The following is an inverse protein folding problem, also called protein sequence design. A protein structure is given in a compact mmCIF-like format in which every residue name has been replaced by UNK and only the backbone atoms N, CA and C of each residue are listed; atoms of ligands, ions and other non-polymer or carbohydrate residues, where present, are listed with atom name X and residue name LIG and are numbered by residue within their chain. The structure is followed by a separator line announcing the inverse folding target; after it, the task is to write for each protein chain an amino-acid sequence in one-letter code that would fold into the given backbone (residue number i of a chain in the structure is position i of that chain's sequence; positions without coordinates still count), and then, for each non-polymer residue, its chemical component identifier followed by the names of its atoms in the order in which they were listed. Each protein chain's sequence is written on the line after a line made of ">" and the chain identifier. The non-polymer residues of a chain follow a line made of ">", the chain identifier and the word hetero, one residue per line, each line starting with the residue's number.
data_IF_819920391553
#
_entry.id   IF_819920391553
#
_cell.length_a   1.000
_cell.length_b   1.000
_cell.length_c   1.000
_cell.angle_alpha   90.00
_cell.angle_beta   90.00
_cell.angle_gamma   90.00
#
_symmetry.space_group_name_H-M   'P 1'
#
loop_
_entity.id
_entity.type
_entity.pdbx_description
1 polymer ?
#
# COMPACT_ATOMS: atom_id res chain seq x y z
N UNK A 1 72.45 4.21 -8.37
CA UNK A 1 71.75 4.24 -7.33
C UNK A 1 70.60 4.20 -7.90
N UNK A 2 69.82 3.46 -7.91
CA UNK A 2 68.04 4.03 -7.41
C UNK A 2 67.29 4.22 -6.76
N UNK A 3 67.12 5.31 -5.86
CA UNK A 3 66.35 5.52 -5.02
C UNK A 3 64.55 5.12 -5.96
N UNK A 4 64.10 4.25 -4.75
CA UNK A 4 63.07 3.53 -4.80
C UNK A 4 61.84 4.06 -3.71
N UNK A 5 60.87 5.06 -4.81
CA UNK A 5 59.86 5.87 -3.52
C UNK A 5 58.77 5.12 -3.64
N UNK A 6 58.50 4.43 -2.71
CA UNK A 6 57.39 3.81 -2.20
C UNK A 6 56.37 4.72 -1.81
N UNK A 7 55.12 4.68 -2.53
CA UNK A 7 53.61 5.31 -2.83
C UNK A 7 52.87 5.01 -1.33
N UNK A 8 52.75 5.07 -0.49
CA UNK A 8 51.38 4.50 0.41
C UNK A 8 50.61 5.21 -0.29
N UNK A 9 49.42 4.39 -0.84
CA UNK A 9 48.38 4.87 -1.02
C UNK A 9 47.56 4.38 0.44
N UNK A 10 47.30 5.78 0.84
CA UNK A 10 46.14 5.72 1.70
C UNK A 10 44.63 4.95 1.49
N UNK A 11 44.14 4.03 1.64
CA UNK A 11 43.12 3.68 1.10
C UNK A 11 41.68 4.76 2.38
N UNK A 12 41.46 5.40 1.86
CA UNK A 12 40.19 5.88 2.39
C UNK A 12 39.07 4.70 2.40
N UNK A 13 38.82 4.05 3.67
CA UNK A 13 37.29 3.36 3.61
C UNK A 13 36.68 4.41 4.13
N UNK A 14 36.12 4.90 3.15
CA UNK A 14 34.52 5.42 3.04
C UNK A 14 33.48 4.45 3.63
N UNK A 15 33.20 4.52 4.75
CA UNK A 15 32.19 3.94 5.38
C UNK A 15 31.14 4.29 4.99
N UNK A 16 30.55 4.09 3.63
CA UNK A 16 29.15 4.29 3.45
C UNK A 16 28.23 3.16 4.05
N UNK A 17 27.68 4.56 5.45
CA UNK A 17 26.18 3.78 6.15
C UNK A 17 25.62 3.21 5.11
N UNK A 18 25.82 2.20 5.61
CA UNK A 18 24.03 1.27 4.85
C UNK A 18 23.07 1.94 5.40
N UNK A 19 22.44 2.63 4.51
CA UNK A 19 21.59 2.86 4.51
C UNK A 19 20.26 2.12 4.53
N UNK A 20 19.76 1.55 5.13
CA UNK A 20 19.27 0.13 5.52
C UNK A 20 17.98 0.84 4.98
N UNK A 21 17.82 0.78 3.83
CA UNK A 21 16.25 1.09 3.41
C UNK A 21 15.80 0.69 1.88
N UNK A 22 14.66 0.01 1.52
CA UNK A 22 14.12 -0.28 0.30
C UNK A 22 13.78 0.47 -0.40
N UNK A 23 14.63 0.86 -1.83
CA UNK A 23 13.92 2.28 -2.81
C UNK A 23 12.51 1.45 -3.37
N UNK A 24 11.87 2.31 -3.57
CA UNK A 24 10.18 2.20 -4.52
C UNK A 24 10.18 3.57 -5.35
N UNK A 25 9.65 3.29 -6.28
CA UNK A 25 8.99 4.03 -7.24
C UNK A 25 7.45 4.20 -7.11
N UNK A 26 6.82 4.92 -7.14
CA UNK A 26 5.22 4.68 -7.19
C UNK A 26 5.22 6.06 -8.35
N UNK A 27 4.86 4.88 -9.10
CA UNK A 27 4.40 6.39 -10.44
C UNK A 27 2.69 5.46 -10.86
N UNK A 28 2.48 6.63 -11.93
CA UNK A 28 1.22 6.11 -13.00
C UNK A 28 0.52 7.53 -13.36
N UNK A 29 -0.36 7.27 -14.19
CA UNK A 29 -1.47 8.60 -14.53
C UNK A 29 -2.89 8.51 -13.33
N UNK A 30 -3.25 10.04 -13.37
CA UNK A 30 -4.86 9.76 -13.30
C UNK A 30 -5.27 8.84 -13.22
N UNK A 31 -5.69 8.35 -14.68
CA UNK A 31 -6.56 7.83 -15.49
C UNK A 31 -6.72 6.08 -15.13
N UNK A 32 -4.92 5.51 -15.47
CA UNK A 32 -4.78 4.50 -14.63
C UNK A 32 -5.26 4.04 -13.31
N UNK A 33 -4.97 5.06 -12.63
CA UNK A 33 -5.05 4.82 -11.37
C UNK A 33 -6.40 5.19 -10.91
N UNK A 34 -7.54 5.52 -11.78
CA UNK A 34 -8.98 5.69 -11.70
C UNK A 34 -8.72 6.75 -11.06
N UNK A 35 -8.38 7.86 -10.85
CA UNK A 35 -8.01 8.99 -10.10
C UNK A 35 -9.86 9.72 -10.91
N UNK A 36 -10.69 9.77 -10.77
CA UNK A 36 -11.96 10.42 -11.41
C UNK A 36 -11.74 12.16 -10.87
N UNK A 37 -10.72 12.20 -10.43
CA UNK A 37 -10.85 14.03 -9.73
C UNK A 37 -9.76 14.85 -10.74
N UNK A 38 -10.25 16.33 -10.84
CA UNK A 38 -8.69 16.91 -11.29
C UNK A 38 -8.66 17.37 -10.00
N UNK A 39 -6.74 16.96 -10.09
CA UNK A 39 -5.72 17.82 -8.52
C UNK A 39 -4.77 17.68 -9.66
N UNK A 40 -4.11 18.76 -8.94
CA UNK A 40 -2.24 19.21 -9.08
C UNK A 40 -1.52 18.44 -8.54
N UNK A 41 -1.77 17.39 -7.40
CA UNK A 41 -1.36 16.90 -6.38
C UNK A 41 -1.86 15.50 -6.04
N UNK A 42 -1.66 14.49 -5.49
CA UNK A 42 -1.43 13.56 -4.50
C UNK A 42 -0.97 13.84 -3.50
N UNK A 43 -1.86 13.20 -2.31
CA UNK A 43 -1.36 13.24 -0.93
C UNK A 43 -0.98 12.03 -0.51
N UNK A 44 0.90 11.27 -0.55
CA UNK A 44 1.25 9.75 -0.28
C UNK A 44 1.46 9.85 1.65
N UNK A 45 0.75 8.76 2.10
CA UNK A 45 0.72 8.89 3.51
C UNK A 45 0.95 7.43 3.77
N UNK A 46 2.01 6.84 5.24
CA UNK A 46 2.48 5.93 5.07
C UNK A 46 3.40 5.95 6.52
N UNK A 47 2.78 5.40 7.75
CA UNK A 47 3.16 4.86 8.70
C UNK A 47 5.16 4.48 8.52
N UNK A 48 5.31 4.19 7.17
CA UNK A 48 7.23 3.93 7.02
C UNK A 48 7.49 5.10 6.31
N UNK A 49 7.15 6.20 6.31
CA UNK A 49 7.68 7.66 5.73
C UNK A 49 7.49 8.82 7.07
N UNK A 50 8.32 8.96 7.20
CA UNK A 50 8.67 10.53 8.32
C UNK A 50 7.61 11.42 8.04
N UNK A 51 7.00 11.53 6.77
CA UNK A 51 5.90 13.32 6.99
C UNK A 51 5.01 12.29 5.52
N UNK A 52 3.86 13.07 5.82
CA UNK A 52 3.28 13.01 4.12
C UNK A 52 3.87 13.75 2.98
N UNK A 53 4.11 13.09 2.32
CA UNK A 53 4.73 13.60 0.53
C UNK A 53 3.48 13.81 0.04
N UNK A 54 3.69 15.12 -0.86
CA UNK A 54 3.26 16.09 -1.72
C UNK A 54 3.38 15.08 -2.86
N UNK A 55 3.06 14.56 -3.79
CA UNK A 55 3.34 14.19 -5.23
C UNK A 55 2.49 14.91 -6.17
N UNK A 56 3.44 16.06 -7.14
CA UNK A 56 2.68 16.96 -8.35
C UNK A 56 2.38 16.38 -9.08
N UNK A 57 1.04 16.79 -9.99
CA UNK A 57 0.65 15.70 -10.89
C UNK A 57 0.93 16.55 -11.97
N UNK A 58 1.62 16.21 -13.18
CA UNK A 58 1.88 17.15 -14.23
C UNK A 58 1.47 16.41 -15.60
N UNK A 59 0.36 16.90 -16.14
CA UNK A 59 -0.32 16.49 -17.31
C UNK A 59 -0.89 15.19 -17.14
N UNK A 60 -1.70 14.51 -16.37
CA UNK A 60 -1.95 13.81 -15.57
C UNK A 60 -1.09 12.82 -15.17
N UNK A 61 -0.13 12.97 -14.87
CA UNK A 61 1.18 11.99 -14.33
C UNK A 61 1.52 11.61 -13.20
N UNK A 62 1.76 11.32 -12.39
CA UNK A 62 2.47 11.85 -11.82
C UNK A 62 3.74 10.24 -10.93
N UNK A 63 4.56 10.47 -10.03
CA UNK A 63 5.70 9.96 -9.84
C UNK A 63 6.58 10.61 -8.62
N UNK A 64 6.55 9.53 -8.02
CA UNK A 64 7.45 9.85 -6.69
C UNK A 64 8.34 8.48 -6.62
N UNK A 65 9.85 8.88 -6.19
CA UNK A 65 10.77 7.72 -5.41
C UNK A 65 10.83 8.22 -4.26
N UNK A 66 10.94 7.05 -3.32
CA UNK A 66 10.68 6.94 -1.64
C UNK A 66 11.48 5.75 -1.12
N UNK A 67 12.21 5.55 -0.04
CA UNK A 67 12.74 4.73 0.91
C UNK A 67 11.99 4.25 1.71
N UNK A 68 11.89 3.00 2.32
CA UNK A 68 10.93 2.34 3.29
C UNK A 68 11.97 1.39 3.72
N UNK A 69 12.22 0.99 5.35
CA UNK A 69 12.69 0.40 5.93
C UNK A 69 12.68 -0.86 5.43
N UNK A 70 10.84 -1.61 5.71
CA UNK A 70 10.11 -2.54 4.77
C UNK A 70 8.99 -2.14 4.73
N UNK A 71 8.59 -3.09 3.86
CA UNK A 71 7.17 -2.98 2.87
C UNK A 71 6.35 -2.33 4.33
N UNK A 72 5.69 -1.33 3.84
CA UNK A 72 4.39 -0.54 4.73
C UNK A 72 3.50 -0.18 3.84
N UNK A 73 2.37 -0.57 4.88
CA UNK A 73 0.63 0.31 4.06
C UNK A 73 0.74 1.90 3.57
N UNK A 74 0.26 2.21 2.59
CA UNK A 74 0.24 3.59 2.20
C UNK A 74 -1.27 3.94 1.94
N UNK A 75 -1.60 5.14 1.83
CA UNK A 75 -2.80 5.67 1.19
C UNK A 75 -2.10 6.66 0.12
N UNK A 76 -3.22 6.88 -1.00
CA UNK A 76 -2.33 7.85 -1.72
C UNK A 76 -3.95 8.37 -2.20
N UNK A 77 -4.30 10.09 -1.96
CA UNK A 77 -5.36 10.31 -1.64
C UNK A 77 -4.99 11.51 -3.09
N UNK A 78 -5.90 11.36 -4.20
CA UNK A 78 -6.59 12.52 -4.65
C UNK A 78 -7.21 13.77 -4.11
N UNK A 79 -7.19 14.88 -4.42
CA UNK A 79 -7.71 15.72 -3.08
C UNK A 79 -8.70 16.53 -4.59
N UNK A 80 -10.02 17.06 -4.85
CA UNK A 80 -10.33 17.53 -6.11
C UNK A 80 -11.94 17.72 -5.26
N UNK A 81 -13.11 18.39 -5.86
CA UNK A 81 -14.27 18.06 -5.45
C UNK A 81 -14.85 16.74 -4.42
N UNK A 82 -14.18 15.84 -4.77
CA UNK A 82 -14.80 14.52 -4.02
C UNK A 82 -13.30 13.80 -3.34
N UNK A 83 -12.47 13.52 -2.42
CA UNK A 83 -11.67 12.97 -2.15
C UNK A 83 -11.68 11.69 -2.54
N UNK A 84 -10.23 10.88 -3.60
CA UNK A 84 -10.03 9.66 -3.55
C UNK A 84 -9.29 8.85 -2.97
N UNK A 85 -9.33 7.96 -2.64
CA UNK A 85 -8.28 7.18 -1.58
C UNK A 85 -7.85 6.20 -2.47
N UNK A 86 -6.62 5.63 -2.59
CA UNK A 86 -6.30 4.40 -3.16
C UNK A 86 -5.36 3.59 -2.29
N UNK A 87 -4.95 2.54 -1.78
CA UNK A 87 -4.46 1.72 -1.23
C UNK A 87 -3.15 0.60 -1.99
N UNK A 88 -1.92 1.13 -1.63
CA UNK A 88 -0.49 0.20 -2.50
C UNK A 88 0.26 0.21 -0.60
N UNK A 89 0.92 -0.85 -1.09
CA UNK A 89 1.98 -1.07 -0.27
C UNK A 89 3.43 -0.81 -0.95
N UNK A 90 4.10 0.28 0.24
CA UNK A 90 5.71 0.62 -0.37
C UNK A 90 6.63 -0.65 -0.13
N UNK A 91 6.88 -1.12 -1.49
CA UNK A 91 7.94 -2.12 -1.22
C UNK A 91 8.95 -1.88 -2.30
N UNK A 92 10.10 -2.58 -2.33
CA UNK A 92 10.77 -2.68 -3.15
C UNK A 92 10.67 -2.85 -4.68
N UNK A 93 10.99 -1.79 -5.30
CA UNK A 93 10.53 -1.88 -7.19
C UNK A 93 9.75 -1.12 -7.53
N UNK A 94 9.54 -0.74 -8.47
CA UNK A 94 8.45 0.09 -9.50
C UNK A 94 6.37 -0.56 -8.91
N UNK A 95 6.23 0.80 -8.55
CA UNK A 95 4.82 0.87 -8.25
C UNK A 95 3.98 1.59 -8.57
N UNK A 96 3.00 0.85 -9.64
CA UNK A 96 2.14 1.04 -11.14
C UNK A 96 0.89 1.37 -10.75
N UNK A 97 -0.15 1.29 -11.39
CA UNK A 97 -1.53 1.63 -12.04
C UNK A 97 -1.79 0.73 -13.09
N UNK A 98 -2.64 -0.58 -13.06
CA UNK A 98 -3.63 -0.73 -13.75
C UNK A 98 -5.47 -1.10 -13.66
N UNK A 99 -6.09 -0.58 -14.79
CA UNK A 99 -7.44 -0.67 -14.71
C UNK A 99 -7.67 0.20 -13.13
N UNK A 100 -7.14 0.94 -12.14
CA UNK A 100 -7.38 1.03 -10.94
C UNK A 100 -6.55 0.51 -9.86
N UNK A 101 -6.10 -0.30 -10.26
CA UNK A 101 -5.36 -1.27 -9.37
C UNK A 101 -3.99 -1.63 -9.37
N UNK A 102 -3.45 -1.29 -8.10
CA UNK A 102 -2.07 -1.15 -7.81
C UNK A 102 -1.26 -2.93 -8.52
N UNK A 103 -0.11 -2.53 -8.85
CA UNK A 103 0.81 -3.50 -9.47
C UNK A 103 1.79 -3.16 -9.96
N UNK A 104 2.94 -4.01 -10.68
CA UNK A 104 4.13 -4.16 -10.31
C UNK A 104 5.20 -4.57 -9.35
N UNK A 105 4.76 -5.14 -8.50
CA UNK A 105 5.74 -5.49 -6.96
C UNK A 105 5.16 -6.26 -6.85
N UNK A 106 5.61 -7.37 -6.05
CA UNK A 106 4.93 -8.68 -5.59
C UNK A 106 3.27 -8.28 -4.45
N UNK A 107 3.40 -7.57 -3.38
CA UNK A 107 3.06 -6.98 -2.94
C UNK A 107 1.51 -6.61 -3.22
N UNK A 108 1.60 -5.43 -4.56
CA UNK A 108 0.66 -4.77 -4.73
C UNK A 108 0.15 -5.86 -6.18
N UNK A 109 1.19 -6.25 -6.79
CA UNK A 109 0.34 -7.56 -7.32
C UNK A 109 -0.49 -8.61 -6.95
N UNK A 110 -0.35 -8.73 -5.85
CA UNK A 110 -1.29 -9.80 -4.71
C UNK A 110 -2.67 -8.50 -4.59
N UNK A 111 -2.11 -8.05 -4.13
CA UNK A 111 -3.16 -6.99 -3.20
C UNK A 111 -4.20 -6.47 -4.78
N UNK A 112 -3.74 -6.23 -5.78
CA UNK A 112 -4.54 -5.98 -6.95
C UNK A 112 -5.44 -7.13 -7.42
N UNK A 113 -4.41 -8.41 -7.23
CA UNK A 113 -5.49 -9.42 -7.75
C UNK A 113 -6.62 -9.52 -7.02
N UNK A 114 -6.65 -9.11 -5.42
CA UNK A 114 -7.94 -9.40 -4.48
C UNK A 114 -9.00 -8.19 -4.78
N UNK A 115 -8.20 -7.12 -5.35
CA UNK A 115 -9.45 -6.44 -5.34
C UNK A 115 -9.92 -6.38 -6.91
N UNK A 116 -9.74 -7.09 -8.05
CA UNK A 116 -10.42 -7.47 -8.76
C UNK A 116 -11.50 -8.46 -8.66
N UNK A 117 -10.76 -9.41 -7.78
CA UNK A 117 -11.46 -10.54 -7.34
C UNK A 117 -13.02 -10.03 -6.54
N UNK A 118 -12.78 -8.79 -5.34
CA UNK A 118 -13.86 -8.41 -4.97
C UNK A 118 -14.92 -7.60 -5.78
N UNK A 119 -14.34 -6.95 -7.03
CA UNK A 119 -14.98 -5.96 -7.66
C UNK A 119 -15.77 -7.23 -8.70
N UNK A 120 -15.09 -8.12 -8.76
CA UNK A 120 -16.51 -9.17 -9.63
C UNK A 120 -17.05 -9.82 -8.32
N UNK A 121 -17.13 -10.05 -7.39
CA UNK A 121 -17.91 -10.46 -6.60
C UNK A 121 -19.06 -9.32 -6.38
N UNK A 122 -18.60 -8.26 -6.54
CA UNK A 122 -19.77 -7.16 -6.50
C UNK A 122 -20.66 -6.95 -7.61
N UNK A 123 -20.20 -7.16 -8.81
CA UNK A 123 -20.65 -7.17 -10.22
C UNK A 123 -21.49 -8.13 -10.28
N UNK A 124 -21.65 -8.87 -9.82
CA UNK A 124 -22.08 -10.62 -9.54
C UNK A 124 -23.40 -10.19 -8.98
N UNK A 125 -23.49 -9.95 -7.55
CA UNK A 125 -24.38 -9.19 -7.17
C UNK A 125 -24.63 -7.67 -6.66
N UNK A 126 -25.46 -7.25 -8.09
CA UNK A 126 -25.83 -5.80 -7.79
C UNK A 126 -26.37 -5.57 -6.84
N UNK A 127 -26.62 -4.63 -5.75
CA UNK A 127 -27.71 -4.17 -4.88
C UNK A 127 -27.93 -4.97 -3.76
N UNK A 128 -27.20 -6.34 -3.63
CA UNK A 128 -27.34 -7.53 -2.89
C UNK A 128 -26.03 -7.48 -1.81
N UNK A 129 -26.23 -7.01 -1.00
CA UNK A 129 -25.13 -6.72 0.39
C UNK A 129 -24.81 -7.75 0.55
N UNK A 130 -25.52 -8.34 0.95
CA UNK A 130 -25.68 -9.84 2.24
C UNK A 130 -25.04 -11.03 1.26
N UNK A 131 -25.34 -11.30 -0.53
CA UNK A 131 -24.49 -12.13 -1.10
C UNK A 131 -22.97 -11.23 -1.52
N UNK A 132 -22.87 -10.19 -1.61
CA UNK A 132 -21.53 -9.82 -2.20
C UNK A 132 -20.89 -10.05 -0.30
N UNK A 133 -21.28 -9.69 0.56
CA UNK A 133 -20.50 -10.12 1.71
C UNK A 133 -20.36 -11.70 2.12
N UNK A 134 -21.15 -12.55 1.87
CA UNK A 134 -20.94 -14.13 1.41
C UNK A 134 -19.93 -14.41 1.03
N UNK A 135 -20.19 -13.84 -0.34
CA UNK A 135 -19.13 -14.30 -1.51
C UNK A 135 -17.92 -13.79 -1.92
N UNK A 136 -17.52 -12.25 -0.97
CA UNK A 136 -16.39 -11.70 -0.47
C UNK A 136 -15.39 -12.64 0.40
N UNK A 137 -15.99 -13.22 1.72
CA UNK A 137 -15.16 -13.52 2.77
C UNK A 137 -14.33 -14.11 2.62
N UNK A 138 -14.31 -15.78 1.96
CA UNK A 138 -13.80 -16.29 2.16
C UNK A 138 -12.43 -15.92 0.63
N UNK A 139 -12.80 -15.09 0.35
CA UNK A 139 -11.78 -14.61 -0.87
C UNK A 139 -10.92 -13.57 0.15
N UNK A 140 -11.08 -12.54 1.00
CA UNK A 140 -10.64 -12.40 1.79
C UNK A 140 -9.87 -12.53 2.72
N UNK A 141 -10.50 -14.21 3.73
CA UNK A 141 -9.74 -15.14 4.73
C UNK A 141 -8.44 -15.77 3.84
N UNK A 142 -8.74 -15.98 2.72
CA UNK A 142 -7.61 -16.50 2.28
C UNK A 142 -6.55 -15.63 2.08
N UNK A 143 -6.82 -14.17 1.39
CA UNK A 143 -6.04 -13.26 1.15
C UNK A 143 -5.12 -13.08 2.72
N UNK A 144 -5.70 -12.78 3.71
CA UNK A 144 -5.63 -12.46 4.83
C UNK A 144 -4.73 -13.52 5.56
N UNK A 145 -4.88 -14.85 5.41
CA UNK A 145 -4.01 -15.79 5.76
C UNK A 145 -2.98 -16.06 5.12
N UNK A 146 -2.61 -15.86 3.86
CA UNK A 146 -1.39 -16.11 3.38
C UNK A 146 -0.49 -14.86 3.61
N UNK A 147 -0.93 -13.89 3.67
CA UNK A 147 -0.24 -12.27 4.05
C UNK A 147 -0.44 -11.88 5.30
N UNK A 148 -0.86 -12.94 6.36
CA UNK A 148 -1.03 -12.48 7.69
C UNK A 148 0.12 -11.70 8.75
N UNK A 149 1.10 -11.24 7.67
CA UNK A 149 2.51 -10.90 8.82
C UNK A 149 3.03 -9.60 7.80
N UNK A 150 2.28 -9.46 6.49
CA UNK A 150 2.92 -8.30 5.68
C UNK A 150 2.18 -6.87 5.82
N UNK A 151 2.54 -5.91 5.02
CA UNK A 151 1.74 -4.64 4.72
C UNK A 151 0.72 -5.17 3.71
N UNK A 152 0.48 -5.96 3.04
CA UNK A 152 -0.92 -6.49 2.36
C UNK A 152 -2.15 -6.80 3.36
N UNK A 153 -1.73 -7.28 4.30
CA UNK A 153 -3.06 -8.00 4.85
C UNK A 153 -3.54 -6.23 5.26
N UNK A 154 -2.94 -4.91 5.65
CA UNK A 154 -3.15 -4.02 6.61
C UNK A 154 -3.79 -3.15 5.69
N UNK A 155 -3.24 -3.32 3.96
CA UNK A 155 -4.20 -2.57 2.66
C UNK A 155 -5.69 -3.58 2.03
N UNK A 156 -5.29 -5.10 2.81
CA UNK A 156 -6.75 -5.66 1.99
C UNK A 156 -7.94 -5.40 3.55
N UNK A 157 -7.25 -5.80 4.78
CA UNK A 157 -8.15 -4.91 5.24
C UNK A 157 -8.76 -3.88 5.45
N UNK A 158 -8.11 -2.56 4.91
CA UNK A 158 -8.53 -1.37 4.95
C UNK A 158 -9.76 -1.43 3.78
N UNK A 159 -9.53 -2.19 2.93
CA UNK A 159 -10.53 -2.60 1.66
C UNK A 159 -11.74 -3.60 2.13
N UNK A 160 -11.15 -4.36 2.86
CA UNK A 160 -12.77 -5.22 3.28
C UNK A 160 -13.78 -4.72 3.77
N UNK A 161 -13.74 -3.40 4.44
CA UNK A 161 -14.69 -2.59 4.81
C UNK A 161 -15.79 -2.68 4.58
N UNK A 162 -15.41 -2.62 2.83
CA UNK A 162 -16.55 -2.37 2.05
C UNK A 162 -16.75 -3.63 1.85
N UNK A 163 -17.17 -4.80 2.17
CA UNK A 163 -17.07 -5.98 1.66
C UNK A 163 -17.52 -7.33 2.88
N UNK A 164 -17.57 -6.44 3.75
CA UNK A 164 -18.01 -7.72 5.04
C UNK A 164 -18.62 -6.68 6.32
N UNK A 165 -19.60 -7.70 7.00
CA UNK A 165 -19.95 -7.33 8.29
C UNK A 165 -18.97 -6.98 8.75
N UNK A 166 -18.86 -5.84 10.33
CA UNK A 166 -18.42 -5.37 11.44
C UNK A 166 -18.00 -6.92 12.09
N UNK A 167 -18.63 -7.63 12.03
CA UNK A 167 -17.95 -8.50 13.34
C UNK A 167 -17.02 -9.65 12.21
N UNK A 168 -17.41 -9.57 10.79
CA UNK A 168 -16.28 -10.78 10.18
C UNK A 168 -14.93 -9.93 10.20
N UNK A 169 -15.03 -8.59 9.76
CA UNK A 169 -14.06 -7.76 9.88
C UNK A 169 -13.32 -7.59 10.71
N UNK A 170 -13.93 -8.12 12.13
CA UNK A 170 -13.11 -8.32 13.62
C UNK A 170 -12.06 -9.28 13.46
N UNK A 171 -13.16 -10.03 13.39
CA UNK A 171 -12.43 -11.73 13.03
C UNK A 171 -11.24 -11.88 11.90
N UNK A 172 -11.36 -11.37 10.81
CA UNK A 172 -10.26 -10.99 10.07
C UNK A 172 -8.83 -10.48 10.34
N UNK A 173 -8.84 -9.50 11.22
CA UNK A 173 -8.34 -8.35 12.33
C UNK A 173 -7.21 -9.53 13.30
N UNK A 174 -8.13 -10.18 13.73
CA UNK A 174 -7.51 -11.19 15.19
C UNK A 174 -6.91 -12.37 13.92
N UNK A 175 -6.48 -12.76 12.90
CA UNK A 175 -5.97 -13.17 12.31
C UNK A 175 -4.55 -13.23 11.50
N UNK A 176 -4.71 -11.96 11.82
CA UNK A 176 -3.35 -11.22 11.39
C UNK A 176 -1.99 -10.99 12.48
N UNK A 177 -0.69 -11.10 12.39
CA UNK A 177 0.05 -11.07 13.76
C UNK A 177 0.20 -9.99 14.33
N UNK A 178 0.44 -9.72 15.92
CA UNK A 178 0.61 -8.53 16.55
C UNK A 178 1.29 -7.62 15.89
N UNK A 179 1.90 -7.47 15.08
CA UNK A 179 2.85 -6.16 13.82
C UNK A 179 1.47 -5.78 13.51
N UNK A 180 0.76 -6.49 12.56
CA UNK A 180 -0.46 -6.20 11.39
C UNK A 180 -1.03 -5.25 12.42
N UNK A 181 -1.85 -6.08 13.67
CA UNK A 181 -2.69 -5.37 14.34
C UNK A 181 -2.28 -3.99 15.23
N UNK A 182 -0.93 -4.22 15.14
CA UNK A 182 -0.16 -2.70 15.82
C UNK A 182 -0.32 -1.48 14.71
N UNK A 183 -0.41 -1.51 13.40
CA UNK A 183 -0.71 -0.77 12.23
C UNK A 183 -1.49 0.27 12.56
N UNK A 184 -1.07 1.39 12.38
CA UNK A 184 -2.17 2.92 12.65
C UNK A 184 -3.72 2.39 12.16
N UNK A 185 -3.52 2.44 10.75
CA UNK A 185 -5.06 2.14 10.14
C UNK A 185 -5.72 0.84 10.48
N UNK A 186 -4.96 -0.32 11.12
CA UNK A 186 -5.79 -1.21 12.15
C UNK A 186 -6.37 -0.71 13.46
N UNK A 187 -5.34 0.38 13.79
CA UNK A 187 -5.75 0.91 14.99
C UNK A 187 -7.34 1.68 14.84
N UNK A 188 -7.04 2.30 14.04
CA UNK A 188 -8.19 3.20 13.57
C UNK A 188 -9.73 2.51 12.96
N UNK A 189 -9.36 1.51 12.25
CA UNK A 189 -10.74 0.15 11.93
C UNK A 189 -11.08 -0.44 13.28
N UNK A 190 -10.20 -0.43 14.71
CA UNK A 190 -10.61 -1.02 15.44
C UNK A 190 -11.51 -0.02 16.74
N UNK A 191 -11.26 1.27 16.78
CA UNK A 191 -12.18 2.42 17.25
C UNK A 191 -13.46 2.58 16.11
N UNK A 192 -13.52 2.08 15.10
CA UNK A 192 -14.76 2.51 14.27
C UNK A 192 -15.44 1.59 14.51
N UNK A 193 -14.99 0.05 14.74
CA UNK A 193 -15.81 -1.20 15.41
C UNK A 193 -16.47 -0.94 16.43
N UNK A 194 -15.60 -0.07 17.64
CA UNK A 194 -15.89 -0.12 19.01
C UNK A 194 -17.52 1.00 19.01
N UNK A 195 -17.28 1.89 18.11
CA UNK A 195 -17.96 3.09 18.17
C UNK A 195 -19.20 2.89 17.27
N UNK A 196 -19.33 1.35 16.65
CA UNK A 196 -20.80 1.58 16.53
C UNK A 196 -21.27 0.16 17.09
N UNK A 197 -21.06 -0.27 18.11
CA UNK A 197 -21.83 -1.03 18.59
C UNK A 197 -22.50 -0.10 20.04
#
# INVERSE_FOLDING_TARGET
>A
MKRIAILLTALALVATGCNKGQKFTLAGSLEAARFNVATDSLLLQSDGLPTIQSIQVNDGQFSYAGKVEKPAAATLKGIGRTMVTKYVVLEKGEITFLDGFPCGTPLNDAYGELLRSLQAVAKEHPGDAEAVYAAALPILRTCITNHAKDASAVVALMSARRFTKPEALAELIAMTSPEVQNDGNIHWIKKQLKSAK
#
